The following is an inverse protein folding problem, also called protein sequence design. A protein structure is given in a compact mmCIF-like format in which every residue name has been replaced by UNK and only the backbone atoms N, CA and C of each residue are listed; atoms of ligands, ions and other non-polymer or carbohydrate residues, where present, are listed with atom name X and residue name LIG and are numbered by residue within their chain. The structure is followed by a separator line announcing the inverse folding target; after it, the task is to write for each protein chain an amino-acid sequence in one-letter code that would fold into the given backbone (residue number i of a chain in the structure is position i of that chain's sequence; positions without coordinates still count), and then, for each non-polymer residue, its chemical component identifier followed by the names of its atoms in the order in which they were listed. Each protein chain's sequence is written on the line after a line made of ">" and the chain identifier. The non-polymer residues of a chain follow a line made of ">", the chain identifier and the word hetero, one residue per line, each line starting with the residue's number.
data_IF_399992372305
#
_entry.id   IF_399992372305
#
_cell.length_a   1.000
_cell.length_b   1.000
_cell.length_c   1.000
_cell.angle_alpha   90.00
_cell.angle_beta   90.00
_cell.angle_gamma   90.00
#
_symmetry.space_group_name_H-M   'P 1'
#
loop_
_entity.id
_entity.type
_entity.pdbx_description
1 polymer ?
#
# COMPACT_ATOMS: atom_id res chain seq x y z
N UNK A 1 13.66 -1.24 33.64
CA UNK A 1 14.07 -2.25 33.81
C UNK A 1 14.82 -2.50 32.40
N UNK A 2 16.56 -2.48 31.84
CA UNK A 2 16.60 -2.97 30.97
C UNK A 2 16.92 -4.72 30.64
N UNK A 3 16.20 -5.29 30.57
CA UNK A 3 16.68 -6.68 30.28
C UNK A 3 17.63 -7.18 29.37
N UNK A 4 19.08 -7.17 29.53
CA UNK A 4 19.90 -7.91 28.41
C UNK A 4 19.71 -8.94 28.12
N UNK A 5 18.65 -9.71 26.93
CA UNK A 5 18.51 -10.52 26.49
C UNK A 5 19.43 -11.14 25.69
N UNK A 6 20.43 -12.05 25.80
CA UNK A 6 20.91 -12.91 24.83
C UNK A 6 19.83 -13.02 23.74
N UNK A 7 20.86 -13.09 22.71
CA UNK A 7 19.98 -13.61 21.18
C UNK A 7 20.32 -15.23 21.39
N UNK A 8 19.54 -15.71 21.65
CA UNK A 8 19.34 -17.27 21.18
C UNK A 8 19.19 -17.38 20.16
N UNK A 9 19.91 -18.81 19.49
CA UNK A 9 20.10 -19.06 18.50
C UNK A 9 18.84 -19.33 17.24
N UNK A 10 17.48 -19.33 17.76
CA UNK A 10 16.36 -19.44 16.81
C UNK A 10 16.03 -17.82 16.86
N UNK A 11 16.71 -16.94 17.82
CA UNK A 11 16.17 -15.25 17.33
C UNK A 11 17.22 -14.91 16.25
N UNK A 12 17.98 -15.15 15.77
CA UNK A 12 19.38 -15.44 14.73
C UNK A 12 18.37 -15.60 13.30
N UNK A 13 17.90 -16.60 13.17
CA UNK A 13 16.74 -17.30 12.52
C UNK A 13 15.74 -16.51 11.99
N UNK A 14 14.99 -16.20 13.08
CA UNK A 14 14.07 -15.40 12.64
C UNK A 14 14.23 -14.47 12.08
N UNK A 15 15.41 -13.64 12.81
CA UNK A 15 16.11 -12.09 11.94
C UNK A 15 16.36 -12.32 10.64
N UNK A 16 17.03 -13.35 10.33
CA UNK A 16 17.62 -13.70 9.15
C UNK A 16 16.20 -13.80 8.11
N UNK A 17 15.02 -14.40 8.37
CA UNK A 17 13.95 -14.28 7.64
C UNK A 17 13.25 -13.41 7.47
N UNK A 18 13.31 -12.59 8.42
CA UNK A 18 12.47 -11.31 8.75
C UNK A 18 13.19 -10.41 7.62
N UNK A 19 14.91 -10.12 7.57
CA UNK A 19 15.44 -9.74 6.87
C UNK A 19 15.45 -9.95 5.44
N UNK A 20 15.58 -11.27 5.05
CA UNK A 20 15.50 -11.65 3.75
C UNK A 20 13.57 -11.32 3.13
N UNK A 21 12.89 -11.26 4.03
CA UNK A 21 11.66 -11.20 3.68
C UNK A 21 11.50 -9.25 3.16
N UNK A 22 12.02 -8.65 4.10
CA UNK A 22 12.26 -7.14 3.78
C UNK A 22 12.45 -6.90 3.17
N UNK A 23 13.90 -7.92 2.45
CA UNK A 23 14.50 -7.04 1.42
C UNK A 23 14.02 -7.59 -0.09
N UNK A 24 13.15 -8.91 0.12
CA UNK A 24 12.24 -9.50 -0.72
C UNK A 24 11.25 -8.37 -1.42
N UNK A 25 10.36 -7.84 -0.35
CA UNK A 25 9.31 -6.66 -0.70
C UNK A 25 9.64 -4.81 -0.85
N UNK A 26 10.86 -4.73 -0.21
CA UNK A 26 11.95 -3.40 -0.72
C UNK A 26 11.86 -3.53 -1.99
N UNK A 27 12.62 -4.62 -2.49
CA UNK A 27 13.24 -5.08 -4.00
C UNK A 27 12.35 -4.06 -5.21
N UNK A 28 10.69 -4.84 -5.09
CA UNK A 28 10.49 -3.66 -6.31
C UNK A 28 10.26 -2.31 -6.45
N UNK A 29 10.05 -1.85 -4.79
CA UNK A 29 9.83 -0.51 -4.49
C UNK A 29 11.03 0.00 -4.68
N UNK A 30 12.53 -0.53 -4.42
CA UNK A 30 13.93 0.21 -4.80
C UNK A 30 14.02 0.55 -6.25
N UNK A 31 13.61 -0.83 -7.20
CA UNK A 31 13.19 -0.70 -8.60
C UNK A 31 12.25 0.04 -9.54
N UNK A 32 11.20 0.87 -8.46
CA UNK A 32 10.42 1.78 -9.35
C UNK A 32 11.14 3.35 -8.60
N UNK A 33 11.47 3.14 -7.64
CA UNK A 33 12.52 4.07 -7.49
C UNK A 33 13.50 4.58 -8.14
N UNK A 34 14.51 4.32 -8.60
CA UNK A 34 15.63 4.34 -9.08
C UNK A 34 15.14 4.49 -11.05
N UNK A 35 14.11 3.64 -11.47
CA UNK A 35 13.54 3.74 -12.18
C UNK A 35 13.04 5.23 -12.51
N UNK A 36 12.70 5.98 -11.61
CA UNK A 36 11.94 7.31 -11.96
C UNK A 36 12.76 8.70 -12.03
N UNK A 37 14.05 8.09 -12.10
CA UNK A 37 15.32 9.27 -12.32
C UNK A 37 16.24 8.92 -13.82
N UNK A 38 15.86 7.67 -14.45
CA UNK A 38 16.12 6.98 -15.54
C UNK A 38 15.87 7.42 -16.63
N UNK A 39 16.55 7.89 -17.78
CA UNK A 39 15.95 8.12 -19.07
C UNK A 39 15.00 7.01 -20.01
N UNK A 40 14.28 7.42 -20.80
CA UNK A 40 13.11 6.28 -21.16
C UNK A 40 14.18 5.18 -21.35
N UNK A 41 15.62 4.95 -22.29
CA UNK A 41 16.17 4.46 -22.72
C UNK A 41 17.03 3.52 -21.76
N UNK A 42 16.97 4.19 -20.56
CA UNK A 42 17.79 3.17 -19.46
C UNK A 42 17.30 2.39 -18.91
N UNK A 43 15.68 3.02 -18.57
CA UNK A 43 14.72 2.55 -18.03
C UNK A 43 14.24 0.74 -18.61
N UNK A 44 14.35 0.73 -19.82
CA UNK A 44 14.20 -0.58 -21.06
C UNK A 44 15.46 -1.40 -20.69
N UNK A 45 16.38 -1.28 -20.22
CA UNK A 45 17.84 -1.63 -19.55
C UNK A 45 17.89 -2.10 -18.28
N UNK A 46 18.53 -3.48 -18.18
CA UNK A 46 18.87 -3.96 -17.04
C UNK A 46 19.46 -3.39 -16.22
N UNK A 47 19.56 -2.54 -15.64
CA UNK A 47 20.81 -1.33 -14.77
C UNK A 47 19.85 -1.21 -13.46
N UNK A 48 20.60 -1.57 -12.59
CA UNK A 48 20.05 -1.34 -10.88
C UNK A 48 21.06 0.01 -10.54
N UNK A 49 22.33 -0.43 -10.92
CA UNK A 49 23.44 0.85 -9.64
C UNK A 49 23.50 1.96 -10.49
N UNK A 50 22.94 3.37 -9.20
CA UNK A 50 23.17 4.45 -10.13
C UNK A 50 24.55 5.18 -10.08
N UNK A 51 24.66 5.83 -10.99
CA UNK A 51 26.03 6.34 -11.35
C UNK A 51 26.93 5.69 -11.37
N UNK A 52 27.67 3.85 -11.91
CA UNK A 52 27.85 2.90 -12.43
C UNK A 52 27.41 2.92 -13.47
N UNK A 53 25.80 2.59 -13.78
CA UNK A 53 24.90 1.72 -14.88
C UNK A 53 24.60 3.13 -15.32
N UNK A 54 23.69 3.96 -14.80
CA UNK A 54 22.97 4.96 -15.75
C UNK A 54 23.38 6.36 -14.41
N UNK A 55 23.31 7.67 -15.51
CA UNK A 55 23.03 8.97 -14.65
C UNK A 55 22.11 9.20 -14.51
N UNK A 56 21.73 9.49 -13.19
CA UNK A 56 20.59 10.06 -12.55
C UNK A 56 20.29 11.10 -13.08
N UNK A 57 18.74 11.78 -13.48
CA UNK A 57 17.86 12.89 -13.92
C UNK A 57 16.78 12.84 -13.42
N UNK A 58 16.80 14.72 -13.60
CA UNK A 58 15.82 14.75 -12.92
C UNK A 58 13.81 14.95 -14.14
N UNK A 59 14.71 14.91 -15.39
CA UNK A 59 14.15 15.37 -16.63
C UNK A 59 12.59 14.50 -16.57
N UNK A 60 12.63 13.20 -15.82
CA UNK A 60 10.89 12.82 -15.69
C UNK A 60 10.24 13.92 -14.99
N UNK A 61 10.82 13.79 -13.72
CA UNK A 61 10.31 14.70 -12.55
C UNK A 61 9.76 16.23 -13.11
N UNK A 62 10.51 17.11 -13.61
CA UNK A 62 10.09 17.70 -14.51
C UNK A 62 9.18 17.69 -15.32
N UNK A 63 9.34 17.35 -16.37
CA UNK A 63 8.12 17.04 -17.47
C UNK A 63 6.72 16.44 -16.37
N UNK A 64 7.04 15.76 -16.01
CA UNK A 64 5.68 15.08 -15.04
C UNK A 64 5.65 15.98 -14.10
N UNK A 65 6.08 17.08 -13.38
CA UNK A 65 5.24 18.36 -12.35
C UNK A 65 5.25 19.16 -13.75
N UNK A 66 5.52 19.12 -14.46
CA UNK A 66 5.80 20.80 -15.59
C UNK A 66 4.05 21.03 -16.25
N UNK A 67 4.37 21.87 -17.29
CA UNK A 67 3.27 21.64 -18.92
C UNK A 67 2.61 20.65 -18.87
N UNK A 68 2.86 19.57 -19.29
CA UNK A 68 2.79 18.07 -19.73
C UNK A 68 1.95 17.46 -18.48
N UNK A 69 2.02 17.68 -17.65
CA UNK A 69 1.54 16.70 -15.87
C UNK A 69 0.07 17.51 -15.44
N UNK A 70 -0.70 18.29 -16.42
CA UNK A 70 -1.83 18.89 -15.53
C UNK A 70 -2.80 18.01 -15.51
N UNK A 71 -2.67 16.31 -16.41
CA UNK A 71 -3.85 15.50 -16.07
C UNK A 71 -3.36 14.73 -15.35
N UNK A 72 -2.41 14.28 -15.11
CA UNK A 72 -1.74 13.42 -13.90
C UNK A 72 -2.04 14.19 -12.63
N UNK A 73 -1.60 15.69 -12.39
CA UNK A 73 -1.93 16.37 -11.62
C UNK A 73 -3.71 15.96 -11.30
N UNK A 74 -4.63 16.66 -12.10
CA UNK A 74 -5.99 16.01 -11.77
C UNK A 74 -6.09 14.59 -11.80
N UNK A 75 -5.73 13.74 -11.82
CA UNK A 75 -5.60 12.38 -11.86
C UNK A 75 -5.48 12.06 -10.42
N UNK A 76 -4.91 12.55 -9.95
CA UNK A 76 -4.01 12.22 -8.30
C UNK A 76 -5.08 13.36 -7.17
N UNK A 77 -5.29 14.46 -7.95
CA UNK A 77 -6.62 15.20 -7.01
C UNK A 77 -7.95 14.72 -6.71
N UNK A 78 -8.54 14.26 -7.99
CA UNK A 78 -9.53 13.20 -8.48
C UNK A 78 -9.43 11.78 -7.19
N UNK A 79 -8.06 11.04 -7.53
CA UNK A 79 -8.26 10.12 -6.35
C UNK A 79 -7.66 10.33 -5.41
N UNK A 80 -7.22 11.42 -5.17
CA UNK A 80 -7.18 11.67 -3.42
C UNK A 80 -8.45 12.19 -2.72
N UNK A 81 -9.19 12.81 -3.46
CA UNK A 81 -10.50 13.55 -2.91
C UNK A 81 -11.39 12.13 -2.86
N UNK A 82 -12.05 11.23 -3.87
CA UNK A 82 -12.29 10.19 -3.94
C UNK A 82 -12.24 9.00 -3.46
N UNK A 83 -10.84 9.03 -2.77
CA UNK A 83 -10.34 8.18 -2.07
C UNK A 83 -11.21 8.12 -0.91
N UNK A 84 -10.43 9.43 -0.49
CA UNK A 84 -10.74 10.13 1.50
C UNK A 84 -12.06 10.15 1.21
N UNK A 85 -12.90 10.68 0.54
CA UNK A 85 -14.37 10.56 0.65
C UNK A 85 -15.17 9.56 0.79
N UNK A 86 -15.00 8.29 -0.23
CA UNK A 86 -15.70 6.96 -0.39
C UNK A 86 -14.98 6.08 1.34
N UNK A 87 -13.47 6.50 1.75
CA UNK A 87 -13.32 5.87 3.13
C UNK A 87 -14.17 6.22 4.20
N UNK A 88 -14.34 8.34 4.19
CA UNK A 88 -14.53 8.17 5.21
C UNK A 88 -16.39 8.58 5.33
N UNK A 89 -17.06 8.06 4.39
CA UNK A 89 -18.55 7.35 4.54
C UNK A 89 -18.40 6.16 4.82
N UNK A 90 -17.69 5.34 4.23
CA UNK A 90 -17.57 4.00 4.59
C UNK A 90 -17.54 3.37 5.82
N UNK A 91 -16.04 4.34 6.69
CA UNK A 91 -15.94 4.06 8.17
C UNK A 91 -17.24 4.51 8.62
N UNK A 92 -17.67 5.67 8.42
CA UNK A 92 -18.71 6.37 9.30
C UNK A 92 -19.99 5.16 9.17
N UNK A 93 -20.03 5.02 8.00
CA UNK A 93 -21.76 4.05 8.09
C UNK A 93 -21.22 2.97 8.97
N UNK A 94 -20.43 2.32 8.36
CA UNK A 94 -19.44 0.98 8.27
C UNK A 94 -19.64 0.94 10.50
N UNK A 95 -19.46 1.36 10.68
CA UNK A 95 -18.91 1.63 12.30
C UNK A 95 -20.22 2.15 13.25
N UNK A 96 -21.11 2.94 12.33
CA UNK A 96 -22.42 2.77 12.66
C UNK A 96 -23.23 1.39 12.65
N UNK A 97 -23.59 0.60 11.27
CA UNK A 97 -23.94 -0.04 10.86
C UNK A 97 -23.59 -1.73 12.25
N UNK A 98 -21.98 -1.68 12.08
CA UNK A 98 -21.23 -2.29 13.31
C UNK A 98 -21.70 -2.29 14.75
N UNK A 99 -21.68 -1.21 15.17
CA UNK A 99 -21.92 -0.92 16.70
C UNK A 99 -23.69 -1.57 16.36
N UNK A 100 -24.75 -1.41 15.58
CA UNK A 100 -25.90 -1.93 16.13
C UNK A 100 -25.74 -3.50 16.01
N UNK A 101 -24.76 -4.00 14.86
CA UNK A 101 -25.33 -5.51 15.09
C UNK A 101 -24.17 -6.00 16.48
N UNK A 102 -23.01 -5.34 17.18
CA UNK A 102 -22.35 -5.27 18.33
C UNK A 102 -23.30 -5.31 19.26
N UNK A 103 -23.97 -4.65 19.43
CA UNK A 103 -24.85 -3.94 20.54
C UNK A 103 -26.14 -4.49 20.93
N UNK A 104 -26.95 -4.83 19.81
CA UNK A 104 -28.21 -4.80 19.58
C UNK A 104 -28.96 -6.52 19.43
N UNK A 105 -29.42 -7.52 19.59
CA UNK A 105 -30.26 -8.75 19.22
C UNK A 105 -31.27 -8.36 18.56
N UNK A 106 -30.82 -8.59 17.10
CA UNK A 106 -31.96 -8.69 15.99
C UNK A 106 -32.92 -10.28 16.11
N UNK A 107 -33.87 -9.76 15.86
CA UNK A 107 -34.70 -10.99 15.56
C UNK A 107 -36.07 -11.22 14.28
N UNK A 108 -35.89 -11.68 13.13
CA UNK A 108 -35.97 -13.44 13.23
C UNK A 108 -34.73 -13.14 13.05
N UNK A 109 -34.05 -12.13 11.74
CA UNK A 109 -32.73 -12.73 11.78
C UNK A 109 -31.90 -12.53 12.54
N UNK A 110 -30.74 -13.54 13.08
CA UNK A 110 -30.02 -13.56 14.25
C UNK A 110 -28.48 -12.56 13.43
N UNK A 111 -28.29 -11.75 13.97
CA UNK A 111 -26.86 -11.08 13.94
C UNK A 111 -25.86 -11.59 13.00
N UNK A 112 -25.68 -12.91 13.40
CA UNK A 112 -24.25 -13.38 12.60
C UNK A 112 -24.71 -14.06 10.94
N UNK A 113 -26.17 -14.21 11.03
CA UNK A 113 -26.98 -14.99 9.80
C UNK A 113 -27.19 -13.17 8.61
N UNK A 114 -26.87 -12.12 9.70
CA UNK A 114 -27.05 -10.72 8.36
C UNK A 114 -25.62 -10.90 8.03
N UNK A 115 -24.52 -10.65 8.67
CA UNK A 115 -23.15 -10.73 8.94
C UNK A 115 -22.55 -11.22 7.88
N UNK A 116 -23.02 -12.68 8.06
CA UNK A 116 -22.70 -13.55 6.92
C UNK A 116 -23.51 -13.48 5.70
N UNK A 117 -24.53 -12.72 5.40
CA UNK A 117 -25.17 -12.55 4.07
C UNK A 117 -24.36 -11.06 3.45
N UNK A 118 -23.59 -10.31 4.53
CA UNK A 118 -23.42 -9.06 4.28
C UNK A 118 -21.71 -9.52 3.47
N UNK A 119 -21.45 -10.19 3.94
CA UNK A 119 -19.97 -10.70 3.51
C UNK A 119 -20.27 -11.55 2.09
N UNK A 120 -21.19 -12.55 1.89
CA UNK A 120 -21.34 -12.99 0.91
C UNK A 120 -21.49 -11.89 -0.26
N UNK A 121 -22.07 -11.29 -0.03
CA UNK A 121 -22.92 -9.80 -1.33
C UNK A 121 -21.28 -9.48 -1.78
N UNK A 122 -20.13 -9.34 -1.00
CA UNK A 122 -18.94 -8.57 -1.53
C UNK A 122 -17.95 -9.72 -2.17
N UNK A 123 -18.22 -10.98 -1.86
CA UNK A 123 -17.75 -12.36 -2.50
C UNK A 123 -18.07 -12.67 -4.13
N UNK A 124 -19.29 -12.03 -4.31
CA UNK A 124 -20.03 -12.48 -5.57
C UNK A 124 -19.33 -11.11 -6.53
N UNK A 125 -19.37 -12.22 -7.86
CA UNK A 125 -18.51 -12.03 -8.72
C UNK A 125 -18.87 -10.52 -10.08
#
# INVERSE_FOLDING_TARGET
>A
MRTKRKLTLGQLGIWAIIIMVTLWVIFPLYWALITSFKIPYDALRLSFIPFLQFQPTLANWQEELGLAGREIRRGMLNSFLIASGATLIACSLGTLAGYGLARFRYHPWWNKDMAIWFLSQRFLP
#
